data_IF_262023385965
#
_entry.id   IF_262023385965
#
_cell.length_a   1.000
_cell.length_b   1.000
_cell.length_c   1.000
_cell.angle_alpha   90.00
_cell.angle_beta   90.00
_cell.angle_gamma   90.00
#
_symmetry.space_group_name_H-M   'P 1'
#
loop_
_entity.id
_entity.type
_entity.pdbx_description
1 polymer ?
#
# COMPACT_ATOMS: atom_id res chain seq x y z
N UNK A 1 2.71 -20.16 -6.86
CA UNK A 1 1.83 -19.18 -6.56
C UNK A 1 2.29 -17.73 -7.30
N UNK A 2 2.34 -17.70 -8.37
CA UNK A 2 3.16 -16.57 -8.82
C UNK A 2 2.89 -15.58 -8.31
N UNK A 3 4.08 -14.53 -8.31
CA UNK A 3 4.65 -13.25 -7.76
C UNK A 3 2.86 -12.16 -8.22
N UNK A 4 3.22 -12.34 -9.32
CA UNK A 4 1.58 -11.23 -9.89
C UNK A 4 0.46 -11.67 -9.41
N UNK A 5 -0.13 -13.05 -9.50
CA UNK A 5 -1.20 -13.24 -8.22
C UNK A 5 -0.98 -13.04 -7.12
N UNK A 6 0.11 -12.83 -6.31
CA UNK A 6 0.06 -12.68 -5.11
C UNK A 6 0.20 -10.58 -4.60
N UNK A 7 0.18 -10.24 -5.72
CA UNK A 7 0.78 -8.08 -6.21
C UNK A 7 -0.70 -8.22 -5.99
N UNK A 8 -1.85 -9.51 -7.31
CA UNK A 8 -3.32 -8.82 -7.53
C UNK A 8 -4.47 -8.73 -6.44
N UNK A 9 -4.21 -9.94 -5.69
CA UNK A 9 -4.65 -10.40 -4.24
C UNK A 9 -4.41 -9.03 -3.44
N UNK A 10 -3.20 -8.64 -3.26
CA UNK A 10 -2.79 -7.55 -1.71
C UNK A 10 -3.66 -6.25 -2.43
N UNK A 11 -3.29 -5.88 -3.68
CA UNK A 11 -3.88 -4.50 -4.05
C UNK A 11 -5.33 -4.69 -4.30
N UNK A 12 -5.82 -5.83 -4.58
CA UNK A 12 -7.34 -5.74 -4.31
C UNK A 12 -7.78 -5.07 -2.80
N UNK A 13 -6.73 -5.97 -2.05
CA UNK A 13 -7.42 -5.79 -0.58
C UNK A 13 -7.30 -4.77 -0.13
N UNK A 14 -5.88 -3.71 -0.76
CA UNK A 14 -5.60 -2.28 -0.06
C UNK A 14 -7.44 -1.78 -0.65
N UNK A 15 -7.48 -2.10 -1.95
CA UNK A 15 -8.71 -0.78 -2.75
C UNK A 15 -9.94 -1.70 -2.26
N UNK A 16 -9.89 -2.50 -2.05
CA UNK A 16 -11.66 -2.84 -1.10
C UNK A 16 -11.78 -2.22 0.22
N UNK A 17 -10.04 -2.42 0.58
CA UNK A 17 -10.45 -1.78 2.42
C UNK A 17 -10.89 0.06 2.09
N UNK A 18 -9.86 0.73 0.99
CA UNK A 18 -10.00 1.85 0.73
C UNK A 18 -11.26 2.37 0.58
N UNK A 19 -12.04 1.80 -0.29
CA UNK A 19 -13.68 1.70 -0.39
C UNK A 19 -14.52 1.58 0.33
N UNK A 20 -14.55 0.81 1.83
CA UNK A 20 -14.74 1.03 2.49
C UNK A 20 -14.52 1.58 3.35
N UNK A 21 -13.64 2.03 3.90
CA UNK A 21 -13.08 2.93 4.78
C UNK A 21 -13.25 4.47 4.52
N UNK A 22 -13.84 4.99 3.12
CA UNK A 22 -14.17 6.23 2.51
C UNK A 22 -15.48 5.52 1.87
N UNK A 23 -16.63 5.14 2.06
CA UNK A 23 -17.56 5.03 1.44
C UNK A 23 -17.88 4.99 0.22
N UNK A 24 -16.76 4.84 -0.56
CA UNK A 24 -16.69 4.74 -1.92
C UNK A 24 -17.14 4.06 -2.71
N UNK A 25 -17.71 4.42 -3.83
CA UNK A 25 -18.74 3.90 -5.26
C UNK A 25 -17.58 2.38 -5.83
N UNK A 26 -18.34 0.92 -5.73
CA UNK A 26 -17.57 -0.07 -6.55
C UNK A 26 -17.18 0.34 -7.71
N UNK A 27 -17.75 0.96 -8.91
CA UNK A 27 -17.67 1.15 -10.15
C UNK A 27 -16.42 2.75 -10.51
N UNK A 28 -16.26 3.19 -9.54
CA UNK A 28 -14.99 4.21 -9.65
C UNK A 28 -13.38 3.21 -9.96
N UNK A 29 -13.00 3.74 -10.82
CA UNK A 29 -12.02 3.85 -11.26
C UNK A 29 -10.69 3.73 -10.30
N UNK A 30 -9.39 2.57 -9.45
CA UNK A 30 -8.83 2.14 -8.90
C UNK A 30 -8.17 3.72 -8.52
N UNK A 31 -7.80 5.03 -9.49
CA UNK A 31 -6.85 5.67 -9.74
C UNK A 31 -7.67 6.45 -8.68
N UNK A 32 -9.15 7.21 -9.00
CA UNK A 32 -10.16 8.06 -8.38
C UNK A 32 -10.09 7.18 -6.86
N UNK A 33 -10.01 6.46 -6.21
CA UNK A 33 -9.79 5.18 -5.26
C UNK A 33 -9.11 6.64 -4.24
N UNK A 34 -7.77 6.26 -5.25
CA UNK A 34 -6.09 6.44 -4.45
C UNK A 34 -6.38 8.15 -4.47
N UNK A 35 -7.00 8.76 -5.13
CA UNK A 35 -6.69 10.53 -5.23
C UNK A 35 -7.37 10.78 -4.21
N UNK A 36 -8.94 10.60 -3.83
CA UNK A 36 -9.63 10.29 -2.92
C UNK A 36 -8.81 9.96 -1.40
N UNK A 37 -8.30 8.70 -1.21
CA UNK A 37 -7.84 8.31 -0.03
C UNK A 37 -6.16 9.31 -0.18
N UNK A 38 -5.85 9.89 -0.60
CA UNK A 38 -4.80 10.60 -0.28
C UNK A 38 -5.23 12.00 -0.19
N UNK A 39 -6.13 12.46 -0.67
CA UNK A 39 -7.15 13.94 0.30
C UNK A 39 -7.49 13.57 1.30
N UNK A 40 -8.38 11.86 1.76
CA UNK A 40 -8.54 11.52 3.09
C UNK A 40 -7.38 12.05 4.03
N UNK A 41 -6.16 10.94 3.65
CA UNK A 41 -5.51 11.14 4.47
C UNK A 41 -4.39 11.93 5.10
N UNK A 42 -3.98 12.86 4.00
CA UNK A 42 -3.03 14.58 3.78
C UNK A 42 -2.70 14.64 5.05
N UNK A 43 -3.78 14.40 6.07
CA UNK A 43 -3.13 15.48 7.37
C UNK A 43 -2.83 14.10 8.79
N UNK A 44 -3.56 12.63 7.77
CA UNK A 44 -3.02 11.91 9.30
C UNK A 44 -1.72 11.27 8.91
N UNK A 45 -1.30 11.51 7.35
CA UNK A 45 0.45 10.46 7.00
C UNK A 45 1.19 11.30 6.29
N UNK A 46 2.31 11.39 6.72
CA UNK A 46 3.86 11.52 6.32
C UNK A 46 4.00 11.90 4.57
N UNK A 47 4.29 12.69 4.04
CA UNK A 47 4.20 12.78 2.82
C UNK A 47 5.07 11.56 2.19
N UNK A 48 5.79 10.84 2.80
CA UNK A 48 6.02 9.59 2.33
C UNK A 48 5.37 8.06 2.21
N UNK A 49 4.54 8.12 3.25
CA UNK A 49 3.56 7.24 3.39
C UNK A 49 2.59 7.94 1.95
N UNK A 50 1.84 9.14 1.82
CA UNK A 50 1.15 9.34 1.07
C UNK A 50 1.80 8.83 -0.97
N UNK A 51 3.32 8.97 -0.83
CA UNK A 51 3.89 9.11 -1.94
C UNK A 51 3.87 7.15 -1.90
N UNK A 52 3.88 6.91 -1.07
CA UNK A 52 3.90 5.28 -1.13
C UNK A 52 2.54 4.47 -1.76
N UNK A 53 1.29 5.08 -0.92
CA UNK A 53 -0.01 5.15 -1.59
C UNK A 53 -0.04 5.09 -3.06
N UNK A 54 0.41 6.67 -3.58
CA UNK A 54 0.06 6.94 -4.73
C UNK A 54 0.83 5.77 -5.84
N UNK A 55 2.01 5.03 -5.47
CA UNK A 55 2.95 4.26 -5.68
C UNK A 55 2.25 3.25 -6.49
N UNK A 56 0.98 2.78 -5.75
CA UNK A 56 0.06 1.63 -6.16
C UNK A 56 -0.33 1.56 -7.62
N UNK A 57 -0.60 3.34 -8.10
CA UNK A 57 -1.05 3.09 -9.06
C UNK A 57 -0.17 2.58 -10.51
N UNK A 58 1.04 3.28 -10.30
CA UNK A 58 2.02 2.43 -11.18
C UNK A 58 2.44 0.89 -10.98
N UNK A 59 2.16 0.03 -10.22
CA UNK A 59 2.06 -1.40 -10.10
C UNK A 59 1.08 -2.16 -10.23
N UNK A 60 -0.27 -1.27 -10.38
CA UNK A 60 -0.92 -1.73 -11.07
C UNK A 60 -1.23 -1.33 -12.56
N UNK A 61 -0.69 -0.72 -13.15
CA UNK A 61 -0.54 -0.52 -14.68
C UNK A 61 0.53 -1.18 -14.79
N UNK A 62 1.86 -1.89 -13.94
CA UNK A 62 2.51 -2.76 -14.59
C UNK A 62 1.82 -4.26 -14.45
N UNK A 63 1.26 -4.57 -13.55
CA UNK A 63 0.23 -5.96 -13.87
C UNK A 63 -1.11 -6.11 -14.67
N UNK A 64 -1.19 -4.76 -15.15
CA UNK A 64 -2.00 -4.66 -16.46
C UNK A 64 -1.25 -4.55 -17.66
N UNK A 65 -0.61 -4.51 -17.59
CA UNK A 65 0.73 -4.83 -18.43
C UNK A 65 1.33 -6.31 -19.01
N UNK A 66 1.11 -7.25 -17.87
CA UNK A 66 1.67 -8.65 -17.69
C UNK A 66 3.30 -8.77 -17.69
N UNK A 67 3.73 -7.50 -16.53
CA UNK A 67 5.16 -7.02 -16.01
C UNK A 67 5.37 -8.32 -14.92
N UNK A 68 6.36 -8.55 -14.91
CA UNK A 68 6.85 -9.41 -13.74
C UNK A 68 7.22 -8.80 -12.60
N UNK A 69 6.34 -8.89 -11.81
CA UNK A 69 6.58 -8.25 -10.10
C UNK A 69 7.67 -9.30 -9.80
N UNK A 70 8.24 -8.39 -9.33
CA UNK A 70 9.54 -8.62 -7.91
C UNK A 70 8.82 -9.12 -6.40
N UNK A 71 9.92 -10.04 -6.09
CA UNK A 71 9.60 -9.97 -4.60
C UNK A 71 9.43 -8.64 -3.77
N UNK A 72 10.68 -8.13 -3.84
CA UNK A 72 10.62 -6.78 -3.34
C UNK A 72 9.20 -5.65 -3.61
N UNK A 73 8.50 -6.28 -4.84
CA UNK A 73 7.64 -4.78 -4.73
C UNK A 73 6.25 -5.98 -4.27
N UNK A 74 6.28 -7.57 -3.88
CA UNK A 74 5.57 -8.05 -3.01
C UNK A 74 5.43 -7.36 -0.90
N UNK A 75 6.82 -7.40 -0.95
CA UNK A 75 7.11 -6.68 0.13
C UNK A 75 6.53 -5.09 0.26
N UNK A 76 6.78 -4.26 -0.56
CA UNK A 76 6.34 -3.54 -0.80
C UNK A 76 5.06 -2.78 -0.57
N UNK A 77 4.09 -3.99 -1.64
CA UNK A 77 2.82 -3.92 -1.30
C UNK A 77 2.43 -3.92 0.03
N UNK A 78 2.89 -5.16 1.11
CA UNK A 78 2.52 -5.24 1.95
C UNK A 78 2.93 -4.13 3.25
N UNK A 79 4.20 -3.79 3.24
CA UNK A 79 4.29 -2.98 3.96
C UNK A 79 3.00 -1.46 3.82
N UNK A 80 2.82 -1.18 2.56
CA UNK A 80 1.56 -0.33 2.17
C UNK A 80 0.14 -0.62 3.22
N UNK A 81 -0.41 -1.76 2.71
CA UNK A 81 -1.36 -2.79 3.62
C UNK A 81 -1.49 -2.55 4.82
N UNK A 82 0.00 -2.55 5.83
CA UNK A 82 -0.37 -2.48 7.44
C UNK A 82 -0.36 -1.15 7.21
N UNK A 83 0.91 -0.18 6.61
CA UNK A 83 0.34 1.37 6.85
C UNK A 83 -0.47 1.77 7.07
N UNK A 84 -1.55 1.15 6.28
CA UNK A 84 -3.07 1.75 6.16
C UNK A 84 -4.25 1.13 7.13
N UNK A 85 -3.69 -0.09 7.51
CA UNK A 85 -4.74 -0.97 8.36
C UNK A 85 -4.24 -1.52 9.40
N UNK A 86 -3.37 -1.43 10.42
CA UNK A 86 -2.68 -1.67 11.27
C UNK A 86 -3.30 -0.11 12.47
N UNK A 87 -4.64 -0.99 12.52
CA UNK A 87 -4.73 -0.17 14.20
C UNK A 87 -2.93 -0.37 15.32
N UNK A 88 -2.31 0.94 15.35
CA UNK A 88 -1.41 1.16 16.75
C UNK A 88 -0.61 -0.45 16.69
N UNK A 89 0.39 -0.87 15.92
CA UNK A 89 1.39 -1.49 16.00
C UNK A 89 2.59 -0.66 16.43
N UNK A 90 2.74 0.22 17.36
CA UNK A 90 4.02 1.53 17.96
C UNK A 90 4.90 0.29 18.26
N UNK A 91 5.70 -0.70 18.08
CA UNK A 91 6.34 -1.44 18.53
C UNK A 91 7.00 -2.64 17.57
N UNK A 92 8.75 -1.96 16.48
CA UNK A 92 9.23 -3.07 16.47
C UNK A 92 10.01 -2.02 14.85
N UNK A 93 10.37 -0.93 15.12
CA UNK A 93 10.96 -0.50 14.56
C UNK A 93 12.62 0.49 15.47
N UNK A 94 12.42 0.64 16.94
CA UNK A 94 13.72 1.06 17.43
C UNK A 94 14.60 -0.54 18.23
N UNK A 95 14.60 -1.83 17.51
CA UNK A 95 15.31 -2.66 18.23
C UNK A 95 16.39 -3.14 17.29
N UNK A 96 16.55 -2.36 16.37
CA UNK A 96 17.90 -2.83 16.04
C UNK A 96 19.06 -1.78 15.51
N UNK A 97 19.03 -0.70 16.20
CA UNK A 97 20.21 0.35 16.05
C UNK A 97 20.67 0.46 17.54
N UNK A 98 20.97 -0.57 18.34
CA UNK A 98 21.64 -0.66 19.57
C UNK A 98 22.32 -2.06 20.05
N UNK A 99 23.29 -1.92 18.82
CA UNK A 99 24.23 -3.07 18.63
C UNK A 99 25.28 -2.53 18.10
N UNK A 100 26.19 -2.43 18.55
CA UNK A 100 27.51 -2.40 17.64
C UNK A 100 27.94 -1.08 17.74
N UNK A 101 29.18 0.01 18.45
CA UNK A 101 30.11 -0.51 18.95
C UNK A 101 30.67 0.46 20.29
N UNK A 102 31.39 -0.76 21.48
CA UNK A 102 32.54 -0.11 22.36
C UNK A 102 33.24 0.63 22.00
#
# INVERSE_FOLDING_TARGET
MSTNVKAYRLLHEIDKRLRKDLSLAAHLPARDVLEVALHALHKKRTKEELDRLWHLNYLRHDLMNFETISPAQIHFLKEVRSMLFEENNHLTRNSLEETTYV
#
